data_IF_642924530756
#
_entry.id   IF_642924530756
#
_cell.length_a   1.000
_cell.length_b   1.000
_cell.length_c   1.000
_cell.angle_alpha   90.00
_cell.angle_beta   90.00
_cell.angle_gamma   90.00
#
_symmetry.space_group_name_H-M   'P 1'
#
loop_
_entity.id
_entity.type
_entity.pdbx_description
1 polymer ?
#
# COMPACT_ATOMS: atom_id res chain seq x y z
N UNK A 1 -4.83 -0.09 29.26
CA UNK A 1 -6.08 0.56 30.12
C UNK A 1 -6.94 1.54 28.35
N UNK A 2 -7.78 1.68 29.25
CA UNK A 2 -9.09 2.60 28.57
C UNK A 2 -8.51 3.73 28.04
N UNK A 3 -7.85 3.91 28.90
CA UNK A 3 -7.45 5.68 27.75
C UNK A 3 -6.28 5.50 26.82
N UNK A 4 -5.64 4.55 26.14
CA UNK A 4 -4.44 4.68 25.29
C UNK A 4 -5.57 3.77 24.01
N UNK A 5 -5.11 4.89 22.84
CA UNK A 5 -5.48 4.42 21.68
C UNK A 5 -4.39 4.34 21.09
N UNK A 6 -4.70 3.16 19.56
CA UNK A 6 -3.69 2.95 18.66
C UNK A 6 -4.15 3.49 17.52
N UNK A 7 -3.38 4.06 16.54
CA UNK A 7 -3.33 3.65 14.80
C UNK A 7 -2.66 2.98 14.51
N UNK A 8 -2.92 1.96 13.25
CA UNK A 8 -1.84 1.67 12.71
C UNK A 8 -2.24 2.46 11.00
N UNK A 9 -1.18 2.69 10.86
CA UNK A 9 -0.86 3.39 8.84
C UNK A 9 -0.12 2.51 7.97
N UNK A 10 -0.54 1.95 7.61
CA UNK A 10 -0.18 1.00 6.28
C UNK A 10 1.24 2.27 5.96
N UNK A 11 2.30 2.08 5.74
CA UNK A 11 3.63 2.32 4.60
C UNK A 11 3.66 1.47 3.52
N UNK A 12 4.45 1.90 2.82
CA UNK A 12 4.90 1.74 1.35
C UNK A 12 5.07 0.03 1.32
N UNK A 13 4.20 -0.48 0.99
CA UNK A 13 3.80 -1.69 0.66
C UNK A 13 3.67 -2.46 -0.43
N UNK A 14 3.53 -1.87 -1.70
CA UNK A 14 3.36 -2.73 -2.50
C UNK A 14 4.11 -3.88 -3.59
N UNK A 15 5.57 -3.74 -2.58
CA UNK A 15 6.27 -4.87 -2.72
C UNK A 15 6.92 -5.74 -1.37
N UNK A 16 6.06 -5.81 -0.51
CA UNK A 16 6.00 -6.00 0.86
C UNK A 16 5.17 -7.46 1.28
N UNK A 17 5.52 -8.16 1.30
CA UNK A 17 4.83 -9.92 1.63
C UNK A 17 5.31 -10.42 3.17
N UNK A 18 4.20 -11.21 3.71
CA UNK A 18 4.78 -11.57 5.05
C UNK A 18 5.42 -13.02 4.28
N UNK A 19 5.67 -13.47 3.05
CA UNK A 19 5.81 -14.58 2.68
C UNK A 19 7.31 -14.44 2.29
N UNK A 20 8.00 -15.56 3.06
CA UNK A 20 9.41 -15.77 2.73
C UNK A 20 9.80 -16.60 1.79
N UNK A 21 10.20 -16.52 0.77
CA UNK A 21 10.36 -17.34 -0.75
C UNK A 21 11.59 -18.27 -0.90
N UNK A 22 11.99 -18.13 0.65
CA UNK A 22 13.38 -18.91 0.76
C UNK A 22 13.40 -20.11 1.35
N UNK A 23 12.04 -20.14 2.65
CA UNK A 23 11.61 -21.25 3.33
C UNK A 23 10.96 -22.66 2.17
N UNK A 24 11.39 -23.79 2.73
CA UNK A 24 10.47 -24.42 2.03
C UNK A 24 8.66 -24.50 1.90
N UNK A 25 8.19 -24.75 0.86
CA UNK A 25 6.77 -24.74 0.63
C UNK A 25 5.63 -25.37 1.58
N UNK A 26 6.14 -26.48 2.31
CA UNK A 26 5.10 -26.75 3.51
C UNK A 26 5.24 -25.90 4.69
N UNK A 27 6.43 -24.98 4.78
CA UNK A 27 6.24 -24.32 6.15
C UNK A 27 5.09 -23.12 5.65
N UNK A 28 4.17 -23.31 7.08
CA UNK A 28 3.36 -22.08 6.78
C UNK A 28 3.40 -20.74 7.22
N UNK A 29 2.86 -20.07 6.03
CA UNK A 29 3.66 -18.66 6.04
C UNK A 29 2.00 -17.81 5.56
N UNK A 30 0.73 -18.11 6.34
CA UNK A 30 -0.13 -17.24 6.31
C UNK A 30 -1.22 -18.18 7.59
N UNK A 31 -2.28 -17.13 7.65
CA UNK A 31 -3.34 -17.55 8.72
C UNK A 31 -3.18 -16.97 10.14
N UNK A 32 -4.31 -17.29 10.94
CA UNK A 32 -3.92 -16.78 12.15
C UNK A 32 -3.07 -16.68 13.02
N UNK A 33 -1.94 -18.21 13.04
CA UNK A 33 -1.28 -18.01 13.65
C UNK A 33 0.13 -17.26 13.42
N UNK A 34 -0.17 -17.24 11.88
CA UNK A 34 1.33 -16.09 11.42
C UNK A 34 0.80 -14.72 11.45
N UNK A 35 0.01 -14.42 11.33
CA UNK A 35 -0.55 -12.93 11.55
C UNK A 35 -0.82 -12.66 13.13
N UNK A 36 -0.66 -13.67 14.17
CA UNK A 36 -0.59 -13.86 15.24
C UNK A 36 0.70 -13.65 16.13
N UNK A 37 1.70 -14.19 15.38
CA UNK A 37 3.05 -13.98 15.61
C UNK A 37 3.99 -12.24 14.78
N UNK A 38 3.20 -12.16 13.57
CA UNK A 38 3.70 -10.38 13.28
C UNK A 38 3.51 -9.34 13.85
N UNK A 39 1.98 -9.73 14.63
CA UNK A 39 1.24 -8.66 15.63
C UNK A 39 2.08 -8.46 16.61
N UNK A 40 2.39 -9.35 17.80
CA UNK A 40 3.10 -9.57 18.64
C UNK A 40 4.35 -9.15 18.74
N UNK A 41 4.95 -8.79 17.36
CA UNK A 41 6.48 -8.60 16.68
C UNK A 41 6.23 -7.22 16.94
N UNK A 42 5.40 -6.79 16.29
CA UNK A 42 5.24 -5.07 16.26
C UNK A 42 4.74 -4.58 17.32
N UNK A 43 4.06 -5.10 18.34
CA UNK A 43 3.22 -4.64 19.03
C UNK A 43 4.46 -5.02 20.39
N UNK A 44 5.43 -5.73 20.33
CA UNK A 44 6.37 -5.60 21.66
C UNK A 44 7.78 -4.91 20.93
N UNK A 45 8.09 -4.55 19.86
CA UNK A 45 8.89 -3.19 19.59
C UNK A 45 8.30 -1.87 20.08
N UNK A 46 6.81 -1.37 19.53
CA UNK A 46 6.06 -0.60 19.92
C UNK A 46 6.49 -0.39 21.24
N UNK A 47 6.06 -1.61 22.04
CA UNK A 47 6.21 -1.25 23.43
C UNK A 47 7.49 -1.17 23.97
N UNK A 48 8.44 -1.54 23.51
CA UNK A 48 9.81 -0.91 23.78
C UNK A 48 10.50 0.30 23.67
N UNK A 49 9.65 0.93 22.51
CA UNK A 49 10.16 2.30 21.66
C UNK A 49 9.10 3.03 23.05
N UNK A 50 7.89 3.32 23.46
CA UNK A 50 7.34 3.96 24.08
C UNK A 50 7.86 3.95 25.33
N UNK A 51 8.64 2.79 26.20
CA UNK A 51 9.96 3.09 27.24
C UNK A 51 10.60 3.96 27.34
N UNK A 52 10.98 4.31 25.63
CA UNK A 52 12.31 5.35 25.42
C UNK A 52 12.03 6.47 25.17
N UNK A 53 10.94 6.76 24.72
CA UNK A 53 9.87 8.17 24.49
C UNK A 53 9.80 9.15 25.56
N UNK A 54 10.52 10.29 24.96
CA UNK A 54 10.57 11.66 25.60
C UNK A 54 8.96 12.33 25.01
N UNK A 55 8.05 12.39 25.46
CA UNK A 55 6.72 13.35 25.31
C UNK A 55 6.81 14.28 25.55
N UNK A 56 6.53 15.44 24.49
CA UNK A 56 6.25 17.03 24.49
C UNK A 56 5.05 17.40 24.50
N UNK A 57 4.62 18.18 25.06
CA UNK A 57 3.41 19.40 25.60
C UNK A 57 3.05 20.18 24.57
N UNK A 58 4.04 20.24 23.60
CA UNK A 58 3.85 21.49 22.48
C UNK A 58 4.31 20.51 21.23
N UNK A 59 3.53 20.78 19.96
CA UNK A 59 4.11 20.79 18.46
C UNK A 59 3.23 21.66 18.02
N UNK A 60 4.35 22.33 17.12
CA UNK A 60 3.31 22.85 15.78
C UNK A 60 2.92 21.98 15.19
N UNK A 61 1.34 21.94 14.46
CA UNK A 61 0.39 21.11 13.32
C UNK A 61 0.58 22.01 11.90
N UNK A 62 0.75 21.21 11.45
CA UNK A 62 0.26 21.91 9.76
C UNK A 62 -0.36 20.42 8.93
N UNK A 63 -1.45 20.86 7.78
CA UNK A 63 -1.61 20.20 7.14
C UNK A 63 -1.67 20.77 5.67
N UNK A 64 -1.62 19.99 4.43
CA UNK A 64 -1.67 20.53 3.12
C UNK A 64 -2.12 19.24 2.10
N UNK A 65 -2.96 19.91 1.39
CA UNK A 65 -3.59 18.61 0.64
C UNK A 65 -3.18 19.49 -1.00
N UNK A 66 -3.02 17.74 -1.81
CA UNK A 66 -3.21 18.56 -3.26
C UNK A 66 -3.35 17.65 -4.41
N UNK A 67 -4.53 17.75 -5.10
CA UNK A 67 -4.80 16.49 -6.19
C UNK A 67 -3.79 16.55 -7.82
N UNK A 68 -3.31 15.54 -7.77
CA UNK A 68 -2.96 15.22 -9.14
C UNK A 68 -3.36 14.98 -9.98
N UNK A 69 -3.41 14.97 -11.79
CA UNK A 69 -3.88 14.05 -12.37
C UNK A 69 -3.09 13.41 -12.67
N UNK A 70 -3.27 11.81 -12.69
CA UNK A 70 -2.48 10.98 -12.90
C UNK A 70 -3.43 9.87 -14.48
N UNK A 71 -2.28 9.60 -15.28
CA UNK A 71 -2.53 8.95 -16.42
C UNK A 71 -2.54 7.40 -16.19
N UNK A 72 -3.73 6.43 -16.20
CA UNK A 72 -3.70 5.11 -15.64
C UNK A 72 -2.79 4.49 -16.79
N UNK A 73 -2.62 3.50 -16.82
CA UNK A 73 -1.61 2.07 -17.18
C UNK A 73 -3.10 2.04 -18.55
N UNK A 74 -2.16 2.08 -19.87
CA UNK A 74 -2.79 1.77 -20.82
C UNK A 74 -2.40 0.20 -21.28
N UNK A 75 -3.79 -0.61 -21.27
CA UNK A 75 -3.65 -1.61 -21.87
C UNK A 75 -2.68 -1.92 -23.73
N UNK A 76 -1.94 -2.51 -23.54
CA UNK A 76 -1.53 -2.80 -25.23
C UNK A 76 -2.47 -3.58 -25.97
N UNK A 77 -2.14 -4.00 -27.28
CA UNK A 77 -2.81 -4.63 -28.08
C UNK A 77 -2.69 -6.05 -28.15
N UNK A 78 -1.74 -6.06 -27.83
CA UNK A 78 -1.04 -7.77 -27.33
C UNK A 78 -2.41 -8.12 -26.20
N UNK A 79 -2.03 -7.22 -24.88
CA UNK A 79 -2.68 -7.56 -23.80
C UNK A 79 -4.47 -7.97 -24.10
N UNK A 80 -4.68 -6.85 -25.23
CA UNK A 80 -6.15 -6.80 -25.41
C UNK A 80 -6.36 -8.12 -26.06
N UNK A 81 -5.23 -8.43 -27.24
CA UNK A 81 -5.88 -9.50 -27.94
C UNK A 81 -6.10 -10.53 -27.09
N UNK A 82 -4.86 -11.05 -26.28
CA UNK A 82 -4.50 -12.61 -25.17
C UNK A 82 -5.71 -11.71 -24.30
N UNK A 83 -6.47 -10.89 -23.81
CA UNK A 83 -7.64 -11.21 -23.20
C UNK A 83 -8.74 -11.16 -23.70
N UNK A 84 -8.90 -11.02 -25.26
CA UNK A 84 -10.31 -11.91 -25.85
C UNK A 84 -10.34 -12.92 -26.10
N UNK A 85 -8.77 -13.40 -26.23
CA UNK A 85 -9.38 -14.57 -26.25
C UNK A 85 -9.18 -16.06 -24.87
N UNK A 86 -9.04 -15.05 -23.81
CA UNK A 86 -8.89 -15.75 -22.75
C UNK A 86 -9.97 -15.67 -21.72
N UNK A 87 -11.02 -14.97 -22.28
CA UNK A 87 -12.30 -14.33 -21.34
C UNK A 87 -13.21 -15.56 -20.62
N UNK A 88 -13.48 -16.32 -21.88
CA UNK A 88 -14.02 -17.97 -20.91
C UNK A 88 -12.82 -18.62 -20.50
N UNK A 89 -12.00 -18.35 -20.32
CA UNK A 89 -10.89 -19.64 -19.57
C UNK A 89 -11.40 -19.63 -17.91
N UNK A 90 -12.01 -20.47 -18.36
CA UNK A 90 -12.54 -21.35 -16.76
C UNK A 90 -11.75 -22.65 -15.89
N UNK A 91 -9.83 -22.44 -16.20
CA UNK A 91 -9.42 -23.61 -15.40
C UNK A 91 -9.51 -23.13 -14.17
N UNK A 92 -9.41 -24.18 -13.51
CA UNK A 92 -9.65 -24.36 -12.03
C UNK A 92 -7.98 -23.95 -11.60
N UNK A 93 -7.82 -23.13 -10.82
CA UNK A 93 -6.53 -22.36 -10.17
C UNK A 93 -6.66 -22.79 -8.99
N UNK A 94 -5.89 -22.79 -7.76
CA UNK A 94 -5.70 -22.80 -7.00
C UNK A 94 -5.65 -21.32 -6.02
N UNK A 95 -5.47 -20.52 -6.89
CA UNK A 95 -5.48 -19.24 -6.64
C UNK A 95 -6.07 -18.15 -7.14
N UNK A 96 -6.88 -17.21 -7.24
CA UNK A 96 -7.90 -16.53 -8.05
C UNK A 96 -6.99 -15.30 -9.14
N UNK A 97 -5.80 -15.27 -8.26
CA UNK A 97 -4.60 -14.24 -9.20
C UNK A 97 -3.93 -14.75 -10.26
N UNK A 98 -3.72 -16.68 -10.18
CA UNK A 98 -3.49 -17.46 -11.37
C UNK A 98 -4.44 -17.09 -12.43
N UNK A 99 -5.62 -17.32 -12.30
CA UNK A 99 -6.98 -17.09 -12.85
C UNK A 99 -6.79 -16.78 -14.78
N UNK A 100 -6.68 -16.78 -16.13
CA UNK A 100 -6.40 -16.71 -16.92
C UNK A 100 -7.53 -15.61 -17.07
N UNK A 101 -8.85 -16.12 -16.92
CA UNK A 101 -9.98 -15.46 -16.75
C UNK A 101 -10.15 -13.95 -16.17
N UNK A 102 -9.74 -14.26 -14.89
CA UNK A 102 -9.73 -13.04 -14.08
C UNK A 102 -9.18 -12.02 -14.94
N UNK A 103 -7.37 -12.07 -15.04
CA UNK A 103 -6.91 -11.02 -16.22
C UNK A 103 -7.41 -10.79 -16.73
N UNK A 104 -7.53 -11.43 -18.25
CA UNK A 104 -9.09 -11.43 -19.21
C UNK A 104 -9.68 -10.01 -19.03
N UNK A 105 -10.59 -10.21 -18.13
CA UNK A 105 -11.79 -9.50 -17.84
C UNK A 105 -11.04 -7.98 -16.97
N UNK A 106 -9.81 -7.98 -16.28
CA UNK A 106 -9.37 -6.93 -15.38
C UNK A 106 -8.78 -5.74 -16.67
N UNK A 107 -8.15 -6.62 -17.63
CA UNK A 107 -7.54 -6.00 -19.32
C UNK A 107 -8.79 -4.91 -20.07
N UNK A 108 -10.05 -5.89 -20.25
CA UNK A 108 -10.52 -5.25 -20.59
C UNK A 108 -11.43 -3.83 -20.07
N UNK A 109 -11.72 -4.19 -19.00
CA UNK A 109 -12.41 -3.81 -17.87
C UNK A 109 -11.94 -2.46 -17.33
N UNK A 110 -10.33 -2.12 -17.32
CA UNK A 110 -9.23 -0.77 -17.73
C UNK A 110 -8.98 -0.44 -19.22
N UNK A 111 -9.27 -1.09 -19.97
CA UNK A 111 -9.24 -0.41 -21.43
C UNK A 111 -10.61 0.63 -21.36
N UNK A 112 -11.65 -0.32 -21.08
CA UNK A 112 -13.15 0.32 -21.23
C UNK A 112 -13.22 1.72 -20.04
N UNK A 113 -12.80 1.56 -18.67
CA UNK A 113 -12.80 2.51 -17.82
C UNK A 113 -12.16 3.67 -18.45
N UNK A 114 -10.43 3.18 -19.03
CA UNK A 114 -9.43 4.34 -19.18
C UNK A 114 -10.21 5.03 -20.29
N UNK A 115 -10.78 4.53 -21.26
CA UNK A 115 -11.69 5.22 -22.41
C UNK A 115 -13.16 6.59 -21.96
N UNK A 116 -13.56 6.20 -20.86
CA UNK A 116 -14.38 6.77 -20.09
C UNK A 116 -13.72 8.00 -19.18
N UNK A 117 -12.36 7.36 -18.34
CA UNK A 117 -11.72 8.19 -17.24
C UNK A 117 -10.29 8.35 -17.95
N UNK A 118 -10.11 9.47 -19.22
CA UNK A 118 -8.48 9.25 -19.37
C UNK A 118 -7.34 9.75 -17.92
N UNK A 119 -8.29 10.18 -17.14
CA UNK A 119 -7.22 10.77 -16.23
C UNK A 119 -8.11 10.81 -14.85
N UNK A 120 -7.22 10.16 -13.96
CA UNK A 120 -7.78 9.76 -12.50
C UNK A 120 -7.07 11.01 -11.43
N UNK A 121 -8.90 11.43 -10.47
CA UNK A 121 -7.44 12.56 -10.07
C UNK A 121 -7.05 11.50 -8.39
N UNK A 122 -5.87 12.17 -8.27
CA UNK A 122 -4.80 11.23 -7.06
C UNK A 122 -4.92 12.55 -5.91
N UNK A 123 -5.42 12.56 -4.77
CA UNK A 123 -5.30 13.46 -3.73
C UNK A 123 -4.31 12.94 -2.72
N UNK A 124 -3.42 13.77 -2.98
CA UNK A 124 -2.23 13.84 -1.59
C UNK A 124 -1.97 14.66 -0.17
N UNK A 125 -1.83 14.28 0.61
CA UNK A 125 -2.13 14.99 1.64
C UNK A 125 -0.51 14.74 2.31
N UNK A 126 -0.12 15.83 3.14
CA UNK A 126 0.47 15.82 4.79
C UNK A 126 0.04 16.30 5.39
N UNK A 127 0.47 15.68 6.97
CA UNK A 127 0.46 16.31 8.15
C UNK A 127 1.55 16.19 8.80
N UNK A 128 1.88 17.41 9.55
CA UNK A 128 2.94 17.60 10.17
C UNK A 128 2.28 17.83 11.51
N UNK A 129 3.77 16.97 12.04
CA UNK A 129 3.77 17.55 14.19
C UNK A 129 4.97 17.32 14.39
N UNK A 130 5.01 18.53 14.71
CA UNK A 130 6.34 19.37 15.08
C UNK A 130 7.80 19.17 13.98
N UNK A 131 8.79 18.35 14.35
CA UNK A 131 9.55 17.76 13.05
C UNK A 131 9.00 16.43 11.91
N UNK A 132 8.07 16.02 12.29
CA UNK A 132 7.24 14.91 11.63
C UNK A 132 6.31 15.02 11.04
N UNK A 133 6.41 13.97 9.53
CA UNK A 133 5.65 14.36 8.57
C UNK A 133 4.85 13.18 8.45
N UNK A 134 3.68 13.05 8.07
CA UNK A 134 3.09 11.92 7.67
C UNK A 134 2.70 12.36 5.87
N UNK A 135 3.04 11.47 4.93
CA UNK A 135 2.95 11.75 3.46
C UNK A 135 1.70 10.69 3.06
N UNK A 136 0.53 11.07 2.53
CA UNK A 136 -0.32 10.45 2.58
C UNK A 136 -1.05 10.00 0.82
N UNK A 137 -1.07 8.98 0.32
CA UNK A 137 -1.47 9.06 -0.94
C UNK A 137 -2.40 7.44 -1.23
N UNK A 138 -3.02 7.20 -1.85
CA UNK A 138 -3.78 6.16 -2.16
C UNK A 138 -3.76 5.02 -2.51
N UNK A 139 -2.50 5.32 -3.40
CA UNK A 139 -1.56 4.20 -4.26
C UNK A 139 -0.57 3.11 -3.24
N UNK A 140 -0.63 2.04 -3.22
CA UNK A 140 0.70 1.20 -2.62
C UNK A 140 1.75 0.86 -3.67
N UNK A 141 2.36 1.88 -3.07
CA UNK A 141 4.14 2.37 -3.46
C UNK A 141 4.86 1.50 -3.38
N UNK A 142 5.71 1.02 -3.99
CA UNK A 142 6.69 0.18 -3.80
C UNK A 142 7.90 0.91 -3.04
N UNK A 143 8.60 0.09 -2.15
CA UNK A 143 9.69 0.35 -1.15
C UNK A 143 10.89 1.16 -1.08
N UNK A 144 10.78 1.45 -2.71
CA UNK A 144 11.79 2.35 -3.55
C UNK A 144 11.39 3.55 -3.12
N UNK A 145 9.91 3.52 -3.86
CA UNK A 145 9.15 5.17 -3.93
C UNK A 145 9.29 5.55 -2.36
N UNK A 146 8.94 4.93 -1.27
CA UNK A 146 8.71 5.30 -0.19
C UNK A 146 9.98 6.11 0.50
N UNK A 147 11.24 5.08 0.14
CA UNK A 147 12.33 5.60 0.79
C UNK A 147 12.48 6.63 -0.21
N UNK A 148 12.55 6.91 -1.35
CA UNK A 148 12.71 7.77 -2.28
C UNK A 148 12.06 9.44 -2.13
N UNK A 149 11.07 9.48 -1.06
CA UNK A 149 10.24 10.48 -0.57
C UNK A 149 10.89 10.54 1.06
N UNK A 150 10.88 10.01 1.42
CA UNK A 150 11.43 9.92 2.74
C UNK A 150 12.53 10.46 2.81
N UNK A 151 13.75 10.31 1.84
CA UNK A 151 15.20 10.81 1.65
C UNK A 151 15.17 12.06 1.27
N UNK A 152 14.27 12.81 0.01
CA UNK A 152 13.92 13.71 -0.18
C UNK A 152 13.36 14.93 0.04
N UNK A 153 12.40 14.34 1.56
CA UNK A 153 11.65 15.30 2.41
C UNK A 153 12.71 16.52 3.30
N UNK A 154 11.83 17.67 3.67
CA UNK A 154 12.70 18.61 4.20
C UNK A 154 12.19 18.52 5.81
N UNK A 155 11.67 17.26 5.71
CA UNK A 155 11.49 17.26 7.42
C UNK A 155 12.51 16.24 7.55
N UNK A 156 12.79 16.02 9.15
CA UNK A 156 13.44 15.46 10.30
C UNK A 156 13.29 13.76 10.08
N UNK A 157 11.49 13.68 10.04
CA UNK A 157 11.14 12.48 9.61
C UNK A 157 10.14 12.43 8.81
N UNK A 158 9.82 11.11 7.79
CA UNK A 158 8.62 11.19 7.17
C UNK A 158 8.42 9.77 7.33
N UNK A 159 7.14 9.74 7.14
CA UNK A 159 6.34 8.02 7.46
C UNK A 159 5.63 8.42 6.12
N UNK A 160 5.29 7.18 5.46
CA UNK A 160 4.15 7.23 4.53
C UNK A 160 3.05 6.83 4.78
N UNK A 161 1.47 6.98 4.26
CA UNK A 161 1.29 6.44 4.85
C UNK A 161 -0.14 6.07 2.97
N UNK A 162 -0.22 5.20 3.10
CA UNK A 162 -0.36 4.48 2.21
C UNK A 162 -1.99 4.06 2.26
N UNK A 163 -2.50 3.71 0.81
CA UNK A 163 -4.34 3.50 0.51
C UNK A 163 -5.07 4.85 1.62
N UNK A 164 -4.98 5.77 1.45
CA UNK A 164 -5.49 6.78 2.11
C UNK A 164 -5.84 7.90 0.93
N UNK A 165 -7.36 7.96 1.35
CA UNK A 165 -8.12 8.57 0.71
C UNK A 165 -8.02 8.53 -1.10
N UNK A 166 -8.45 6.95 -1.01
CA UNK A 166 -8.66 6.41 -2.66
C UNK A 166 -9.93 6.05 -2.45
#
# INVERSE_FOLDING_TARGET
>A
GEDFGVVFLQGACGDVTQVDNTLPADVPQSGPAVGRRIGYSVAGEAIKLLAQMNFVSDAPVGAARTTIMLNPRQPTEEQLAWARAHLESKEPTPHWWANEGFWARSWIELDEHNKLEPQVPCELQAISIGRTVYAANPGEFFCKLGNDIKRRSPFARTFIAELANG
#
